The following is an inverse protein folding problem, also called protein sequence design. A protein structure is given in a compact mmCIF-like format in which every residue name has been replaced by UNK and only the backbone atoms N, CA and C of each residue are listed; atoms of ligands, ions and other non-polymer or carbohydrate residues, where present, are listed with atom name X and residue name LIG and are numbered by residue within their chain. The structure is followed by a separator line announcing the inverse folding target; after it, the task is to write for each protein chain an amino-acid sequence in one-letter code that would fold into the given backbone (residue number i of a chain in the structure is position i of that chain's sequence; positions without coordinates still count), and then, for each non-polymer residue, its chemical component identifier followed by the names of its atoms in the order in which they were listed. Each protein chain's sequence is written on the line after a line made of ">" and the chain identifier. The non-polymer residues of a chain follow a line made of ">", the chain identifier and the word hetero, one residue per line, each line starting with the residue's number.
data_IF_534285831750
#
_entry.id   IF_534285831750
#
_cell.length_a   1.000
_cell.length_b   1.000
_cell.length_c   1.000
_cell.angle_alpha   90.00
_cell.angle_beta   90.00
_cell.angle_gamma   90.00
#
_symmetry.space_group_name_H-M   'P 1'
#
loop_
_entity.id
_entity.type
_entity.pdbx_description
1 polymer ?
#
# COMPACT_ATOMS: atom_id res chain seq x y z
N UNK A 1 -13.76 -14.90 23.42
CA UNK A 1 -14.22 -14.13 22.41
C UNK A 1 -14.67 -14.76 20.61
N UNK A 2 -16.43 -14.88 20.73
CA UNK A 2 -17.65 -15.40 20.02
C UNK A 2 -16.76 -15.31 18.50
N UNK A 3 -16.42 -16.28 17.78
CA UNK A 3 -15.86 -15.88 16.31
C UNK A 3 -17.06 -15.14 15.49
N UNK A 4 -16.52 -14.10 15.02
CA UNK A 4 -17.77 -13.20 14.49
C UNK A 4 -18.66 -14.15 13.34
N UNK A 5 -20.01 -14.22 13.31
CA UNK A 5 -20.60 -14.41 12.44
C UNK A 5 -20.51 -13.98 11.01
N UNK A 6 -20.92 -15.09 10.12
CA UNK A 6 -20.76 -15.24 8.64
C UNK A 6 -21.06 -13.68 8.10
N UNK A 7 -22.50 -13.75 8.71
CA UNK A 7 -22.98 -12.34 8.59
C UNK A 7 -22.19 -11.55 8.51
N UNK A 8 -21.71 -10.72 9.91
CA UNK A 8 -20.75 -9.73 10.11
C UNK A 8 -19.68 -9.56 9.33
N UNK A 9 -19.02 -10.48 8.92
CA UNK A 9 -18.16 -10.73 8.10
C UNK A 9 -18.65 -10.05 6.28
N UNK A 10 -19.60 -10.45 5.96
CA UNK A 10 -20.41 -10.17 5.01
C UNK A 10 -20.33 -8.53 4.77
N UNK A 11 -21.08 -8.10 6.34
CA UNK A 11 -20.86 -6.75 6.01
C UNK A 11 -20.03 -5.70 5.94
N UNK A 12 -19.00 -6.10 6.74
CA UNK A 12 -17.62 -5.80 7.00
C UNK A 12 -17.20 -5.88 5.62
N UNK A 13 -17.28 -6.87 4.56
CA UNK A 13 -16.64 -6.54 3.03
C UNK A 13 -17.54 -5.78 2.13
N UNK A 14 -18.66 -5.80 2.37
CA UNK A 14 -19.38 -5.15 1.83
C UNK A 14 -19.66 -3.49 1.84
N UNK A 15 -19.42 -3.51 3.24
CA UNK A 15 -18.83 -1.54 3.24
C UNK A 15 -17.26 -1.11 2.75
N UNK A 16 -16.59 -2.13 2.98
CA UNK A 16 -15.21 -2.08 2.68
C UNK A 16 -14.98 -2.23 0.60
N UNK A 17 -15.95 -3.02 0.33
CA UNK A 17 -16.14 -2.89 -1.09
C UNK A 17 -16.60 -0.94 -1.61
N UNK A 18 -17.49 -1.19 -0.84
CA UNK A 18 -17.87 0.74 -0.84
C UNK A 18 -16.98 1.25 -1.06
N UNK A 19 -16.22 1.59 0.22
CA UNK A 19 -15.11 2.38 0.30
C UNK A 19 -14.16 2.20 -1.08
N UNK A 20 -14.01 0.60 -0.89
CA UNK A 20 -13.31 0.60 -2.56
C UNK A 20 -13.29 1.16 -3.56
N UNK A 21 -14.79 1.12 -4.19
CA UNK A 21 -15.47 1.32 -5.29
C UNK A 21 -15.36 3.09 -5.60
N UNK A 22 -15.92 3.86 -4.20
CA UNK A 22 -15.91 5.24 -3.82
C UNK A 22 -14.53 6.00 -4.30
N UNK A 23 -12.80 4.81 -3.74
CA UNK A 23 -11.69 5.42 -3.64
C UNK A 23 -11.68 5.35 -5.41
N UNK A 24 -12.21 4.34 -6.08
CA UNK A 24 -11.77 4.25 -7.72
C UNK A 24 -11.86 5.07 -8.34
N UNK A 25 -13.42 5.69 -7.58
CA UNK A 25 -14.28 6.95 -8.68
C UNK A 25 -13.05 7.93 -8.84
N UNK A 26 -12.96 8.39 -7.54
CA UNK A 26 -12.17 9.24 -6.73
C UNK A 26 -11.04 8.95 -7.59
N UNK A 27 -9.83 7.98 -7.70
CA UNK A 27 -8.94 7.97 -8.20
C UNK A 27 -9.07 8.57 -9.85
N UNK A 28 -10.30 7.76 -10.62
CA UNK A 28 -9.95 7.73 -11.80
C UNK A 28 -10.39 9.66 -12.45
N UNK A 29 -11.16 10.27 -11.67
CA UNK A 29 -11.84 11.51 -11.59
C UNK A 29 -10.66 12.51 -11.37
N UNK A 30 -9.59 11.78 -10.29
CA UNK A 30 -8.28 12.94 -10.29
C UNK A 30 -7.14 12.70 -11.74
N UNK A 31 -7.32 11.91 -11.66
CA UNK A 31 -6.56 10.95 -12.90
C UNK A 31 -6.84 12.27 -14.31
N UNK A 32 -8.17 12.03 -14.77
CA UNK A 32 -8.63 13.08 -15.66
C UNK A 32 -8.49 14.46 -15.36
N UNK A 33 -8.67 14.45 -14.20
CA UNK A 33 -8.12 16.42 -14.22
C UNK A 33 -6.70 16.26 -14.52
N UNK A 34 -6.12 15.65 -13.51
CA UNK A 34 -4.19 15.73 -14.05
C UNK A 34 -3.83 15.16 -15.20
N UNK A 35 -4.28 14.79 -16.27
CA UNK A 35 -3.82 14.54 -17.62
C UNK A 35 -4.82 15.71 -18.42
N UNK A 36 -6.15 16.25 -18.41
CA UNK A 36 -6.63 17.50 -18.96
C UNK A 36 -5.68 18.89 -18.47
N UNK A 37 -5.12 18.36 -17.25
CA UNK A 37 -4.08 20.12 -16.89
C UNK A 37 -3.18 19.68 -17.57
N UNK A 38 -2.33 18.43 -17.63
CA UNK A 38 -1.38 18.45 -18.66
C UNK A 38 -1.69 19.01 -19.78
N UNK A 39 -2.27 18.55 -20.71
CA UNK A 39 -2.93 18.41 -21.87
C UNK A 39 -3.24 20.16 -22.47
N UNK A 40 -3.41 20.85 -21.47
CA UNK A 40 -3.56 22.41 -21.09
C UNK A 40 -1.97 22.89 -21.14
N UNK A 41 -1.47 22.80 -20.14
CA UNK A 41 -0.04 23.14 -20.06
C UNK A 41 0.66 22.98 -21.27
N UNK A 42 0.77 21.92 -21.91
CA UNK A 42 1.59 21.25 -23.35
C UNK A 42 0.85 22.05 -24.63
N UNK A 43 0.08 22.88 -24.50
CA UNK A 43 -1.53 23.07 -25.55
C UNK A 43 -0.49 24.81 -25.36
N UNK A 44 -0.28 25.25 -24.32
CA UNK A 44 0.29 26.60 -24.37
C UNK A 44 1.75 26.99 -24.01
N UNK A 45 2.25 25.64 -23.94
CA UNK A 45 4.15 25.47 -23.64
C UNK A 45 4.06 26.33 -25.09
N UNK A 46 5.23 27.13 -24.62
CA UNK A 46 5.92 27.90 -26.57
C UNK A 46 6.42 27.13 -27.08
N UNK A 47 6.98 27.41 -28.64
CA UNK A 47 8.02 26.66 -29.37
C UNK A 47 8.09 25.07 -29.13
N UNK A 48 6.85 24.31 -28.82
CA UNK A 48 7.06 23.24 -29.31
C UNK A 48 7.25 22.66 -27.92
N UNK A 49 7.76 22.46 -27.18
CA UNK A 49 8.04 22.31 -25.59
C UNK A 49 6.83 21.40 -24.99
N UNK A 50 6.89 20.42 -24.58
CA UNK A 50 6.65 19.27 -24.29
C UNK A 50 6.35 18.79 -22.33
N UNK A 51 5.84 19.52 -21.82
CA UNK A 51 5.86 18.57 -20.77
C UNK A 51 6.02 16.54 -20.60
N UNK A 52 7.25 16.46 -20.36
CA UNK A 52 7.13 14.75 -20.42
C UNK A 52 8.54 14.19 -19.79
N UNK A 53 8.86 13.12 -20.20
CA UNK A 53 9.37 12.71 -19.73
C UNK A 53 11.06 12.49 -19.70
N UNK A 54 11.29 12.89 -21.85
CA UNK A 54 11.77 13.80 -22.09
C UNK A 54 13.10 14.97 -21.89
N UNK A 55 11.98 15.53 -20.94
CA UNK A 55 12.52 16.71 -20.28
C UNK A 55 12.85 16.51 -18.35
N UNK A 56 12.81 15.42 -18.07
CA UNK A 56 13.84 14.83 -16.70
C UNK A 56 15.32 15.45 -17.11
N UNK A 57 15.81 15.53 -16.55
CA UNK A 57 17.72 15.96 -15.89
C UNK A 57 17.86 14.44 -15.31
N UNK A 58 18.78 14.20 -15.88
CA UNK A 58 19.59 12.38 -15.24
C UNK A 58 19.33 12.67 -14.06
N UNK A 59 19.35 13.67 -13.22
CA UNK A 59 19.41 13.74 -11.87
C UNK A 59 18.21 13.60 -10.74
N UNK A 60 17.07 13.40 -11.72
CA UNK A 60 15.63 13.31 -10.96
C UNK A 60 15.31 11.77 -10.25
N UNK A 61 15.32 12.25 -9.44
CA UNK A 61 14.67 11.57 -7.99
C UNK A 61 13.44 11.80 -7.63
N UNK A 62 12.88 10.30 -7.26
CA UNK A 62 11.66 10.49 -6.73
C UNK A 62 11.20 10.90 -5.15
N UNK A 63 10.35 12.31 -5.56
CA UNK A 63 10.32 13.50 -4.65
C UNK A 63 9.12 12.67 -3.23
N UNK A 64 8.48 11.24 -4.10
CA UNK A 64 7.47 11.21 -3.11
C UNK A 64 7.61 9.73 -2.90
N UNK A 65 7.42 8.64 -2.06
CA UNK A 65 7.29 6.75 -1.86
C UNK A 65 6.66 6.55 -1.35
N UNK A 66 6.31 5.32 -1.65
CA UNK A 66 5.37 4.72 -1.31
C UNK A 66 5.79 3.35 -0.33
N UNK A 67 6.14 3.08 0.29
CA UNK A 67 6.72 2.07 1.47
C UNK A 67 5.34 1.12 2.16
N UNK A 68 5.48 -0.16 1.50
CA UNK A 68 4.62 -0.89 2.56
C UNK A 68 5.50 -1.15 3.90
N UNK A 69 4.73 -0.46 4.90
CA UNK A 69 5.16 -1.22 6.28
C UNK A 69 4.49 -2.66 6.18
N UNK A 70 5.39 -3.56 5.67
CA UNK A 70 5.14 -5.05 5.59
C UNK A 70 3.88 -5.76 6.88
N UNK A 71 2.94 -6.56 6.81
CA UNK A 71 1.44 -6.96 7.28
C UNK A 71 2.05 -7.58 9.04
N UNK A 72 3.07 -7.00 8.92
CA UNK A 72 3.54 -7.51 11.32
C UNK A 72 3.22 -6.81 11.97
N UNK A 73 1.97 -5.93 12.66
CA UNK A 73 1.62 -4.99 13.76
C UNK A 73 0.46 -4.62 13.40
N UNK A 74 -1.14 -5.16 13.95
CA UNK A 74 -1.84 -4.30 14.02
C UNK A 74 -2.77 -3.41 13.20
N UNK A 75 -3.76 -3.99 13.15
CA UNK A 75 -5.31 -3.36 12.66
C UNK A 75 -5.14 -1.67 12.35
N UNK A 76 -3.97 -0.87 12.31
CA UNK A 76 -4.22 1.09 11.85
C UNK A 76 -2.72 1.12 11.08
N UNK A 77 -1.94 0.35 10.60
CA UNK A 77 -1.28 0.77 9.63
C UNK A 77 -1.31 1.21 8.63
N UNK A 78 -1.44 2.47 8.34
CA UNK A 78 -1.70 3.38 7.44
C UNK A 78 -0.37 2.89 6.37
N UNK A 79 0.00 3.05 5.27
CA UNK A 79 1.06 3.22 4.58
C UNK A 79 1.77 4.52 4.69
N UNK A 80 2.99 4.62 5.47
CA UNK A 80 3.63 5.93 5.54
C UNK A 80 4.09 6.39 4.37
N UNK A 81 3.84 7.72 4.18
CA UNK A 81 4.90 8.45 3.30
C UNK A 81 6.11 8.57 3.98
N UNK A 82 6.66 7.58 3.41
CA UNK A 82 8.40 7.57 3.87
C UNK A 82 9.30 8.77 3.03
N UNK A 83 9.62 9.88 4.23
CA UNK A 83 10.55 10.45 3.56
C UNK A 83 11.84 10.17 3.56
N UNK A 84 12.04 8.88 2.82
CA UNK A 84 13.50 8.69 3.37
C UNK A 84 14.93 9.54 2.65
N UNK A 85 15.92 8.87 3.52
CA UNK A 85 17.48 9.68 2.53
C UNK A 85 17.93 8.76 1.66
N UNK A 86 18.77 9.47 1.11
CA UNK A 86 19.81 9.22 0.05
C UNK A 86 20.16 7.36 0.07
N UNK A 87 20.63 6.80 -1.18
CA UNK A 87 21.75 5.79 -1.18
C UNK A 87 22.80 6.44 -1.54
N UNK A 88 23.59 6.26 -0.63
CA UNK A 88 25.52 6.23 -0.35
C UNK A 88 25.74 5.97 -1.82
N UNK A 89 26.35 6.78 -2.38
CA UNK A 89 27.29 6.05 -3.85
C UNK A 89 28.67 6.07 -2.85
N UNK A 90 29.46 5.10 -3.43
CA UNK A 90 30.53 4.45 -2.42
C UNK A 90 31.36 5.04 -3.27
N UNK A 91 32.49 5.85 -2.78
CA UNK A 91 33.68 6.49 -3.35
C UNK A 91 34.65 5.03 -3.59
N UNK A 92 35.53 5.60 -4.79
CA UNK A 92 37.12 5.40 -4.52
C UNK A 92 37.29 4.49 -5.90
N UNK A 93 38.58 4.77 -6.78
CA UNK A 93 39.51 5.52 -6.55
C UNK A 93 40.32 6.53 -7.69
N UNK A 94 41.35 7.30 -7.48
CA UNK A 94 41.79 8.21 -8.04
C UNK A 94 43.23 7.47 -9.15
N UNK A 95 43.25 8.60 -10.46
CA UNK A 95 44.57 8.60 -11.10
C UNK A 95 45.07 9.84 -11.72
N UNK A 96 44.62 11.34 -11.15
CA UNK A 96 46.72 11.57 -11.02
C UNK A 96 47.11 12.39 -12.43
N UNK A 97 47.13 13.61 -12.06
CA UNK A 97 48.58 14.37 -12.54
C UNK A 97 48.18 15.86 -12.45
N UNK A 98 49.30 16.31 -11.28
CA UNK A 98 50.19 17.27 -11.17
C UNK A 98 50.13 18.61 -11.57
N UNK A 99 50.48 19.53 -11.48
CA UNK A 99 51.36 20.92 -11.24
C UNK A 99 50.26 22.13 -10.43
N UNK A 100 50.46 22.14 -9.23
CA UNK A 100 52.16 23.27 -8.10
C UNK A 100 51.42 24.23 -8.35
N UNK A 101 51.23 25.17 -6.89
CA UNK A 101 52.11 25.91 -6.61
C UNK A 101 51.53 26.58 -4.82
N UNK A 102 52.50 26.48 -4.25
CA UNK A 102 52.80 26.99 -2.96
C UNK A 102 51.84 27.79 -2.17
N UNK A 103 51.89 27.42 -0.90
CA UNK A 103 51.92 27.87 0.91
C UNK A 103 50.90 29.03 1.13
N UNK A 104 50.50 28.79 2.31
CA UNK A 104 50.65 28.69 3.75
C UNK A 104 50.02 28.40 4.69
N UNK A 105 50.60 27.74 6.14
CA UNK A 105 50.04 27.33 7.15
C UNK A 105 49.10 27.94 7.97
N UNK A 106 48.39 27.61 8.41
CA UNK A 106 47.39 27.79 9.66
C UNK A 106 46.62 27.11 10.28
N UNK A 107 46.82 25.83 11.67
CA UNK A 107 46.24 24.98 12.38
C UNK A 107 45.19 25.84 13.39
N UNK A 108 43.89 25.42 13.06
CA UNK A 108 43.10 24.71 14.56
C UNK A 108 41.81 24.47 13.99
N UNK A 109 40.87 23.64 14.73
CA UNK A 109 40.49 22.16 15.10
C UNK A 109 38.86 22.00 14.47
N UNK A 110 38.58 21.09 13.47
CA UNK A 110 37.30 21.14 12.46
C UNK A 110 35.91 21.42 13.70
N UNK A 111 35.10 21.90 13.49
CA UNK A 111 33.64 22.62 13.72
C UNK A 111 32.90 21.45 12.74
N UNK A 112 31.85 20.77 13.30
CA UNK A 112 31.30 20.05 12.78
C UNK A 112 29.99 20.70 11.68
N UNK A 113 30.80 21.01 10.30
CA UNK A 113 30.08 22.20 9.82
C UNK A 113 28.60 20.59 9.34
N UNK A 114 27.39 21.04 10.26
CA UNK A 114 26.09 20.09 9.49
C UNK A 114 26.04 20.64 8.53
N UNK A 115 25.97 20.36 7.20
CA UNK A 115 25.75 20.52 5.97
C UNK A 115 23.99 20.74 6.21
N UNK A 116 23.18 21.81 5.70
CA UNK A 116 21.66 21.12 5.63
C UNK A 116 21.44 20.60 4.36
N UNK A 117 20.69 19.32 4.81
CA UNK A 117 20.25 18.93 4.00
C UNK A 117 19.50 19.22 2.64
N UNK A 118 20.09 18.86 1.45
CA UNK A 118 19.68 19.55 0.31
C UNK A 118 17.92 19.46 0.46
N UNK A 119 17.62 20.71 0.29
CA UNK A 119 16.18 21.28 0.39
C UNK A 119 15.67 20.71 -0.51
N UNK A 120 14.67 19.74 -0.66
CA UNK A 120 13.80 19.15 -1.68
C UNK A 120 13.61 19.94 -3.03
N UNK A 121 14.14 19.74 -3.90
CA UNK A 121 13.83 20.55 -4.97
C UNK A 121 12.44 20.25 -5.17
N UNK A 122 11.66 21.16 -5.76
CA UNK A 122 10.29 21.24 -6.45
C UNK A 122 10.78 20.74 -7.67
N UNK A 123 10.22 19.84 -7.76
CA UNK A 123 10.56 19.13 -9.85
C UNK A 123 9.80 19.86 -10.54
N UNK A 124 8.95 20.79 -10.55
CA UNK A 124 8.79 21.42 -11.13
C UNK A 124 9.52 22.70 -11.38
N UNK A 125 10.59 23.09 -10.93
CA UNK A 125 11.52 24.07 -11.12
C UNK A 125 12.48 23.71 -12.18
N UNK A 126 12.46 22.07 -12.16
CA UNK A 126 13.49 21.92 -13.67
C UNK A 126 12.93 22.29 -14.63
N UNK A 127 11.97 22.49 -15.14
CA UNK A 127 11.04 23.10 -16.37
C UNK A 127 11.15 24.46 -16.56
N UNK A 128 11.89 25.37 -15.50
CA UNK A 128 12.79 26.80 -15.19
C UNK A 128 11.82 27.61 -14.19
N UNK A 129 11.67 28.29 -14.42
CA UNK A 129 11.39 29.73 -13.17
C UNK A 129 9.90 30.19 -13.70
N UNK A 130 9.60 29.95 -14.48
CA UNK A 130 8.02 30.58 -14.98
C UNK A 130 7.55 28.72 -15.77
N UNK A 131 7.17 28.21 -14.24
CA UNK A 131 6.04 27.20 -14.81
C UNK A 131 4.68 27.63 -15.41
N UNK A 132 4.50 26.85 -15.95
CA UNK A 132 2.49 27.09 -16.24
C UNK A 132 1.72 27.16 -14.60
N UNK A 133 0.75 27.53 -14.56
CA UNK A 133 0.07 27.18 -13.38
C UNK A 133 -1.08 26.20 -13.80
N UNK A 134 -1.34 25.87 -14.89
CA UNK A 134 -1.75 24.65 -15.79
C UNK A 134 -1.23 23.14 -15.32
N UNK A 135 0.23 23.18 -15.31
CA UNK A 135 1.27 22.07 -14.78
C UNK A 135 1.23 22.22 -12.99
N UNK A 136 1.30 23.31 -11.88
CA UNK A 136 1.08 22.91 -10.89
C UNK A 136 0.07 22.65 -10.38
N UNK A 137 -1.04 22.52 -11.39
CA UNK A 137 -2.56 21.88 -11.18
C UNK A 137 -2.52 20.43 -11.13
N UNK A 138 -1.72 20.28 -12.36
CA UNK A 138 -1.19 18.17 -12.44
C UNK A 138 0.00 18.25 -11.52
N UNK A 139 0.82 18.59 -11.17
CA UNK A 139 1.34 18.20 -9.59
C UNK A 139 0.49 18.09 -8.80
N UNK A 140 -0.74 18.65 -8.32
CA UNK A 140 -1.41 19.27 -7.02
C UNK A 140 -1.89 17.50 -7.26
N UNK A 141 -2.91 17.52 -8.84
CA UNK A 141 -3.38 16.38 -8.41
C UNK A 141 -3.17 15.05 -8.38
N UNK A 142 -2.07 14.90 -9.35
CA UNK A 142 -0.86 13.74 -9.08
C UNK A 142 -0.36 13.83 -7.54
N UNK A 143 0.01 14.07 -6.74
CA UNK A 143 0.37 14.28 -5.68
C UNK A 143 -1.21 13.69 -4.12
N UNK A 144 -2.27 14.22 -4.70
CA UNK A 144 -3.37 13.83 -4.11
C UNK A 144 -3.64 12.34 -4.18
N UNK A 145 -3.19 11.87 -5.74
CA UNK A 145 -3.35 10.63 -6.24
C UNK A 145 -2.53 9.43 -5.44
N UNK A 146 -1.29 10.20 -5.43
CA UNK A 146 -0.05 9.01 -4.69
C UNK A 146 -0.01 9.47 -3.34
N UNK A 147 -0.70 10.07 -2.90
CA UNK A 147 -0.52 10.17 -1.36
C UNK A 147 -1.57 9.97 -0.33
N UNK A 148 -2.96 10.24 -0.97
CA UNK A 148 -4.29 9.90 -0.59
C UNK A 148 -4.98 8.93 -1.18
N UNK A 149 -4.82 8.77 -2.59
CA UNK A 149 -5.47 7.34 -3.05
C UNK A 149 -5.20 6.60 -3.05
N UNK A 150 -4.14 6.22 -3.66
CA UNK A 150 -3.05 4.92 -3.79
C UNK A 150 -3.01 3.94 -3.02
N UNK A 151 -2.34 4.75 -2.13
CA UNK A 151 -2.15 3.71 -0.47
C UNK A 151 -3.46 3.25 -0.29
N UNK A 152 -4.54 4.74 0.35
CA UNK A 152 -5.79 4.19 0.88
C UNK A 152 -6.84 2.51 0.15
N UNK A 153 -6.42 3.07 -1.05
CA UNK A 153 -6.79 1.96 -2.04
C UNK A 153 -6.23 0.65 -1.83
N UNK A 154 -4.70 0.25 -1.76
CA UNK A 154 -3.96 -0.69 -1.60
C UNK A 154 -4.62 -1.27 0.04
N UNK A 155 -4.71 -0.44 0.86
CA UNK A 155 -5.25 -0.78 2.46
C UNK A 155 -6.12 -1.57 2.26
N UNK A 156 -7.47 -0.91 1.85
CA UNK A 156 -8.62 -1.53 1.63
C UNK A 156 -8.77 -2.67 0.49
N UNK A 157 -8.06 -2.82 -0.20
CA UNK A 157 -7.76 -4.03 -0.61
C UNK A 157 -7.20 -5.39 -0.51
N UNK A 158 -5.99 -4.94 0.33
CA UNK A 158 -5.49 -5.66 1.19
C UNK A 158 -6.64 -6.27 2.64
N UNK A 159 -7.39 -5.34 2.90
CA UNK A 159 -8.69 -5.78 4.27
C UNK A 159 -9.37 -6.41 3.35
N UNK A 160 -10.19 -6.12 2.42
CA UNK A 160 -10.84 -6.93 1.33
C UNK A 160 -10.36 -8.41 1.29
N UNK A 161 -9.29 -8.69 1.08
CA UNK A 161 -8.32 -10.27 1.18
C UNK A 161 -8.75 -10.95 2.30
N UNK A 162 -8.22 -10.25 3.10
CA UNK A 162 -8.41 -10.64 4.86
C UNK A 162 -9.48 -11.30 5.18
N UNK A 163 -10.54 -10.02 4.86
CA UNK A 163 -12.12 -10.69 5.65
C UNK A 163 -12.26 -11.88 4.54
N UNK A 164 -11.87 -11.68 3.43
CA UNK A 164 -12.36 -13.11 2.23
C UNK A 164 -12.03 -14.42 2.88
N UNK A 165 -10.44 -14.66 2.94
CA UNK A 165 -10.10 -15.47 4.06
C UNK A 165 -10.66 -15.96 5.10
N UNK A 166 -10.88 -14.89 6.12
CA UNK A 166 -12.00 -14.68 7.45
C UNK A 166 -13.23 -15.41 6.92
N UNK A 167 -13.96 -15.51 5.98
CA UNK A 167 -15.20 -15.97 5.54
C UNK A 167 -14.93 -17.41 5.00
N UNK A 168 -13.84 -17.86 4.40
CA UNK A 168 -13.68 -18.69 4.36
C UNK A 168 -13.14 -20.06 5.74
N UNK A 169 -12.74 -19.50 6.11
CA UNK A 169 -12.53 -20.18 7.20
C UNK A 169 -13.55 -19.93 8.58
N UNK A 170 -14.29 -18.96 8.58
CA UNK A 170 -15.59 -19.29 9.10
C UNK A 170 -16.49 -20.40 8.53
N UNK A 171 -16.79 -20.68 7.07
CA UNK A 171 -17.40 -21.49 6.48
C UNK A 171 -17.08 -22.86 7.02
N UNK A 172 -15.44 -23.19 6.77
CA UNK A 172 -15.00 -24.11 7.06
C UNK A 172 -15.35 -25.13 8.43
N UNK A 173 -15.02 -23.81 9.25
CA UNK A 173 -15.08 -23.96 11.19
C UNK A 173 -16.89 -24.64 10.87
N UNK A 174 -17.71 -24.24 10.26
CA UNK A 174 -19.16 -24.41 10.69
C UNK A 174 -19.72 -25.75 10.11
N UNK A 175 -19.10 -26.20 8.64
CA UNK A 175 -19.04 -27.24 7.86
C UNK A 175 -18.26 -28.29 8.73
N UNK A 176 -17.13 -27.98 9.49
CA UNK A 176 -16.79 -29.09 10.24
C UNK A 176 -17.52 -29.55 11.46
N UNK A 177 -17.85 -28.16 12.67
CA UNK A 177 -19.08 -28.73 13.53
C UNK A 177 -20.47 -29.30 13.07
N UNK A 178 -20.76 -29.39 11.85
CA UNK A 178 -22.02 -29.97 11.67
C UNK A 178 -21.66 -31.32 11.11
N UNK A 179 -20.37 -31.71 10.54
CA UNK A 179 -20.38 -32.81 10.61
C UNK A 179 -19.79 -33.57 11.47
N UNK A 180 -18.63 -32.92 12.81
CA UNK A 180 -18.58 -33.71 13.87
C UNK A 180 -20.45 -34.28 14.60
N UNK A 181 -21.47 -32.95 14.71
CA UNK A 181 -22.74 -33.48 15.39
C UNK A 181 -23.23 -34.29 14.38
N UNK A 182 -22.89 -34.73 13.80
CA UNK A 182 -23.67 -35.74 12.35
C UNK A 182 -23.09 -36.90 12.32
N UNK A 183 -21.90 -36.97 13.03
CA UNK A 183 -21.35 -38.00 13.48
C UNK A 183 -21.63 -38.57 15.12
N UNK A 184 -21.37 -37.74 16.08
CA UNK A 184 -22.20 -37.98 17.60
C UNK A 184 -23.73 -38.62 17.14
N UNK A 185 -24.35 -37.69 16.31
CA UNK A 185 -25.72 -38.17 16.22
C UNK A 185 -26.13 -39.58 15.68
N UNK A 186 -25.14 -39.84 14.75
CA UNK A 186 -25.16 -41.17 13.98
C UNK A 186 -24.69 -42.47 15.26
N UNK A 187 -23.39 -42.16 15.93
CA UNK A 187 -22.89 -43.03 16.84
C UNK A 187 -24.01 -43.07 17.92
N UNK A 188 -24.77 -42.02 18.44
CA UNK A 188 -25.75 -42.45 19.47
C UNK A 188 -27.31 -43.01 18.95
N UNK A 189 -27.31 -42.84 17.59
CA UNK A 189 -28.55 -43.93 17.02
C UNK A 189 -28.26 -45.19 16.45
N UNK A 190 -27.12 -45.45 16.78
CA UNK A 190 -26.41 -46.84 16.64
C UNK A 190 -26.53 -47.35 18.07
N UNK A 191 -26.18 -46.93 18.96
CA UNK A 191 -26.09 -47.47 20.33
C UNK A 191 -27.85 -47.67 20.45
N UNK A 192 -28.74 -46.73 20.59
CA UNK A 192 -29.89 -46.79 20.78
C UNK A 192 -30.43 -48.23 20.11
N UNK A 193 -30.05 -48.40 18.52
CA UNK A 193 -30.93 -49.51 17.85
C UNK A 193 -30.40 -50.80 18.35
N UNK A 194 -28.79 -50.71 19.11
CA UNK A 194 -28.12 -51.82 19.80
C UNK A 194 -28.87 -52.32 21.20
N UNK A 195 -29.45 -51.33 21.99
CA UNK A 195 -29.63 -51.70 23.20
C UNK A 195 -30.93 -52.25 23.15
N UNK A 196 -32.00 -51.56 21.94
CA UNK A 196 -33.23 -51.86 21.40
C UNK A 196 -33.46 -53.32 21.24
N UNK A 197 -32.37 -54.12 20.14
CA UNK A 197 -31.95 -55.23 19.59
C UNK A 197 -32.18 -56.04 20.96
N UNK A 198 -31.07 -55.89 21.76
CA UNK A 198 -30.63 -57.05 22.74
C UNK A 198 -31.98 -57.11 23.96
N UNK A 199 -32.72 -55.49 24.54
CA UNK A 199 -34.19 -55.98 24.52
C UNK A 199 -35.37 -56.53 24.05
N UNK A 200 -35.35 -56.71 23.02
CA UNK A 200 -36.23 -57.21 22.10
C UNK A 200 -35.92 -58.77 21.94
N UNK A 201 -34.54 -59.31 22.30
CA UNK A 201 -33.78 -60.79 22.19
C UNK A 201 -34.13 -61.20 23.71
N UNK A 202 -34.13 -60.78 24.52
CA UNK A 202 -34.52 -61.16 25.84
C UNK A 202 -36.11 -61.13 26.49
N UNK A 203 -37.17 -60.65 25.95
CA UNK A 203 -38.48 -61.49 26.37
C UNK A 203 -39.02 -62.10 25.21
N UNK A 204 -38.13 -62.83 24.77
CA UNK A 204 -39.08 -64.59 23.95
C UNK A 204 -38.46 -65.48 24.28
N UNK A 205 -37.84 -65.70 25.90
CA UNK A 205 -37.50 -66.90 26.47
C UNK A 205 -37.54 -67.26 27.64
N UNK A 206 -39.07 -66.98 28.48
CA UNK A 206 -40.11 -67.40 29.41
C UNK A 206 -40.92 -67.71 28.94
#
# INVERSE_FOLDING_TARGET
>A
MDAPSIDDLLTRYLLLLDEYTTLRADLSRLQASAFQHLARANFAAERGARYGADQYDERMQASRTVADQGMLADAAAGIKLNEEPQPNIAKQPKDTTTMSSAQDESEKPPSPSKSPLPARTDPLRWFGVLTPFALRQTQTSAVEVVERIVPRLVTVDAAMREVEIEVRRARKRRAKKEASAAKDGDEVRQQKASVDSVNRQGVATV
#
